data_IF_458788205573
#
_entry.id   IF_458788205573
#
_cell.length_a   1.000
_cell.length_b   1.000
_cell.length_c   1.000
_cell.angle_alpha   90.00
_cell.angle_beta   90.00
_cell.angle_gamma   90.00
#
_symmetry.space_group_name_H-M   'P 1'
#
loop_
_entity.id
_entity.type
_entity.pdbx_description
1 polymer ?
#
# COMPACT_ATOMS: atom_id res chain seq x y z
N UNK A 1 -18.62 2.65 10.97
CA UNK A 1 -17.99 3.85 9.66
C UNK A 1 -17.04 4.21 11.12
N UNK A 2 -17.40 4.39 12.15
CA UNK A 2 -16.74 5.53 13.04
C UNK A 2 -15.61 4.09 13.50
N UNK A 3 -15.87 2.90 14.09
CA UNK A 3 -14.63 2.18 14.41
C UNK A 3 -13.57 1.84 13.25
N UNK A 4 -13.99 2.30 11.81
CA UNK A 4 -13.14 1.72 10.96
C UNK A 4 -12.07 3.03 11.15
N UNK A 5 -12.74 4.14 11.03
CA UNK A 5 -11.80 5.18 10.66
C UNK A 5 -10.80 5.81 12.05
N UNK A 6 -11.09 4.88 13.40
CA UNK A 6 -10.94 5.09 14.33
C UNK A 6 -9.57 3.98 14.04
N UNK A 7 -9.48 2.43 13.68
CA UNK A 7 -8.36 1.67 13.33
C UNK A 7 -7.62 2.32 12.38
N UNK A 8 -8.08 2.62 11.10
CA UNK A 8 -7.27 3.36 10.34
C UNK A 8 -6.66 4.50 10.85
N UNK A 9 -6.73 5.69 11.89
CA UNK A 9 -5.76 5.65 12.78
C UNK A 9 -5.21 5.55 13.64
N UNK A 10 -5.44 4.50 14.08
CA UNK A 10 -4.65 3.89 15.01
C UNK A 10 -3.47 3.22 14.11
N UNK A 11 -3.83 2.65 12.92
CA UNK A 11 -2.66 2.43 11.87
C UNK A 11 -1.50 2.92 11.47
N UNK A 12 -1.54 4.27 11.60
CA UNK A 12 -0.65 5.25 11.44
C UNK A 12 -0.19 5.91 12.96
N UNK A 13 -1.12 6.37 13.67
CA UNK A 13 -0.50 6.61 14.94
C UNK A 13 0.53 5.96 15.84
N UNK A 14 -0.13 4.74 16.23
CA UNK A 14 0.65 3.34 16.94
C UNK A 14 2.30 3.36 16.29
N UNK A 15 2.79 3.25 15.05
CA UNK A 15 4.42 3.34 14.39
C UNK A 15 4.72 4.48 14.79
N UNK A 16 4.18 5.64 14.56
CA UNK A 16 4.63 7.00 14.69
C UNK A 16 4.89 7.16 16.55
N UNK A 17 4.16 6.91 16.85
CA UNK A 17 4.19 7.06 18.48
C UNK A 17 6.12 6.10 18.82
N UNK A 18 5.35 5.21 18.59
CA UNK A 18 6.65 3.73 18.91
C UNK A 18 7.49 4.63 18.08
N UNK A 19 7.90 4.94 16.86
CA UNK A 19 9.15 5.68 16.05
C UNK A 19 9.84 6.83 17.10
N UNK A 20 9.10 7.98 17.55
CA UNK A 20 9.12 8.81 18.42
C UNK A 20 9.89 8.64 19.45
N UNK A 21 9.24 7.69 20.60
CA UNK A 21 9.57 7.02 21.75
C UNK A 21 10.95 6.71 21.52
N UNK A 22 11.26 5.60 20.44
CA UNK A 22 12.38 5.03 20.71
C UNK A 22 13.28 5.77 19.64
N UNK A 23 13.36 6.94 19.49
CA UNK A 23 14.45 8.06 19.39
C UNK A 23 14.56 8.95 20.26
N UNK A 24 13.74 9.80 21.23
CA UNK A 24 13.67 9.92 22.74
C UNK A 24 14.50 9.43 23.74
N UNK A 25 14.11 8.02 23.88
CA UNK A 25 14.88 6.78 24.68
C UNK A 25 16.39 7.15 24.12
N UNK A 26 16.73 6.88 22.57
CA UNK A 26 17.74 7.08 21.85
C UNK A 26 18.10 5.32 21.67
N UNK A 27 16.79 4.62 21.63
CA UNK A 27 17.15 3.20 20.96
C UNK A 27 17.37 2.69 19.80
N UNK A 28 17.02 3.85 19.23
CA UNK A 28 17.41 4.01 17.71
C UNK A 28 18.41 5.22 17.81
N UNK A 29 19.41 5.14 16.77
CA UNK A 29 20.21 6.42 15.76
C UNK A 29 19.94 6.26 14.45
N UNK A 30 19.84 7.66 13.73
CA UNK A 30 20.57 8.02 12.40
C UNK A 30 21.94 7.98 12.54
N UNK A 31 22.23 7.21 12.01
CA UNK A 31 23.70 7.75 11.17
C UNK A 31 23.75 7.19 9.54
N UNK A 32 25.18 8.00 9.19
CA UNK A 32 25.19 8.53 7.74
C UNK A 32 26.36 7.98 7.56
N UNK A 33 26.29 6.36 6.86
CA UNK A 33 27.58 5.47 6.77
C UNK A 33 27.85 5.91 6.07
N UNK A 34 27.04 6.80 4.95
CA UNK A 34 27.93 7.37 3.66
C UNK A 34 27.19 8.32 3.34
N UNK A 35 28.05 9.16 3.00
CA UNK A 35 27.57 10.74 2.55
C UNK A 35 26.26 10.82 1.71
N UNK A 36 25.13 10.33 1.28
CA UNK A 36 24.29 10.45 0.34
C UNK A 36 22.81 9.47 0.76
N UNK A 37 23.31 8.71 1.99
CA UNK A 37 21.75 8.13 2.60
C UNK A 37 22.10 7.89 4.00
N UNK A 38 20.79 8.25 4.75
CA UNK A 38 20.53 8.41 6.29
C UNK A 38 20.21 6.86 6.36
N UNK A 39 20.67 5.92 7.12
CA UNK A 39 20.34 4.85 8.00
C UNK A 39 19.97 4.59 9.45
N UNK A 40 18.96 3.79 9.56
CA UNK A 40 18.03 3.75 11.04
C UNK A 40 19.07 2.70 11.16
N UNK A 41 19.88 2.96 12.38
CA UNK A 41 20.49 2.04 13.38
C UNK A 41 19.84 1.47 14.64
N UNK A 42 19.47 0.45 14.95
CA UNK A 42 19.47 -0.05 16.49
C UNK A 42 20.34 -0.06 17.51
N UNK A 43 20.47 0.15 18.90
CA UNK A 43 21.14 0.28 19.75
C UNK A 43 21.41 -1.06 20.00
N UNK A 44 20.28 -1.68 20.29
CA UNK A 44 20.22 -3.23 21.00
C UNK A 44 19.36 -4.22 20.09
N UNK A 45 19.83 -5.63 20.08
CA UNK A 45 19.10 -6.87 19.36
C UNK A 45 17.89 -6.67 19.70
N UNK A 46 17.47 -6.43 21.00
CA UNK A 46 16.27 -6.39 21.54
C UNK A 46 15.13 -5.66 20.62
N UNK A 47 15.72 -4.51 20.78
CA UNK A 47 14.32 -3.36 19.89
C UNK A 47 14.33 -3.33 18.31
N UNK A 48 15.52 -4.35 17.87
CA UNK A 48 15.59 -4.71 16.72
C UNK A 48 14.38 -6.10 16.32
N UNK A 49 14.50 -6.90 16.93
CA UNK A 49 13.71 -7.83 17.27
C UNK A 49 12.26 -7.31 16.93
N UNK A 50 12.12 -6.40 18.57
CA UNK A 50 10.46 -5.92 18.34
C UNK A 50 10.24 -5.39 17.33
N UNK A 51 11.13 -4.56 16.59
CA UNK A 51 10.11 -3.75 15.03
C UNK A 51 10.39 -4.68 14.11
N UNK A 52 11.31 -5.72 14.31
CA UNK A 52 10.80 -6.42 12.89
C UNK A 52 9.17 -7.64 13.53
N UNK A 53 9.75 -7.47 14.75
CA UNK A 53 8.01 -8.46 14.98
C UNK A 53 6.56 -6.94 14.67
N UNK A 54 6.56 -6.19 15.34
CA UNK A 54 5.75 -5.07 14.86
C UNK A 54 5.29 -5.11 13.41
N UNK A 55 6.76 -4.06 13.05
CA UNK A 55 6.44 -3.85 11.42
C UNK A 55 6.47 -5.09 10.71
N UNK A 56 6.71 -5.95 10.76
CA UNK A 56 6.52 -6.98 9.95
C UNK A 56 6.16 -8.71 9.86
N UNK A 57 6.31 -9.07 11.02
CA UNK A 57 6.16 -10.43 11.21
C UNK A 57 4.91 -10.67 11.61
N UNK A 58 3.97 -9.94 12.28
CA UNK A 58 3.14 -9.74 12.83
C UNK A 58 1.75 -9.40 11.69
N UNK A 59 2.12 -8.44 11.11
CA UNK A 59 1.61 -8.38 9.98
C UNK A 59 1.01 -9.16 8.87
N UNK A 60 2.43 -9.90 8.75
CA UNK A 60 2.47 -10.99 7.86
C UNK A 60 1.80 -12.36 7.96
N UNK A 61 1.82 -12.49 9.11
CA UNK A 61 1.05 -13.36 10.17
C UNK A 61 -0.28 -13.08 10.18
N UNK A 62 -0.84 -12.17 10.46
CA UNK A 62 -2.35 -11.81 10.39
C UNK A 62 -3.07 -12.04 8.98
N UNK A 63 -2.15 -11.18 8.04
CA UNK A 63 -2.35 -11.36 6.47
C UNK A 63 -2.84 -12.95 6.15
N UNK A 64 -1.74 -13.70 6.67
CA UNK A 64 -1.63 -15.13 6.34
C UNK A 64 -2.90 -15.78 6.79
N UNK A 65 -3.16 -15.68 8.15
CA UNK A 65 -4.22 -16.33 8.73
C UNK A 65 -5.73 -15.77 7.95
N UNK A 66 -5.78 -14.70 7.43
CA UNK A 66 -6.86 -14.37 6.93
C UNK A 66 -6.94 -14.15 5.11
N UNK A 67 -5.91 -15.06 4.75
CA UNK A 67 -5.92 -15.51 3.42
C UNK A 67 -6.25 -16.87 4.00
N UNK A 68 -5.87 -18.10 4.84
CA UNK A 68 -6.20 -18.91 5.26
C UNK A 68 -8.00 -19.52 5.52
N UNK A 69 -8.24 -18.37 6.61
CA UNK A 69 -9.79 -18.35 6.58
C UNK A 69 -10.52 -17.76 5.44
N UNK A 70 -10.48 -17.12 4.51
CA UNK A 70 -10.82 -16.72 3.08
C UNK A 70 -10.99 -18.05 2.22
N UNK A 71 -9.62 -19.08 1.81
CA UNK A 71 -9.74 -20.38 1.34
C UNK A 71 -10.57 -20.85 1.74
N UNK A 72 -10.46 -21.31 3.28
CA UNK A 72 -11.60 -22.38 3.37
C UNK A 72 -12.99 -21.75 3.79
N UNK A 73 -13.47 -20.25 3.46
CA UNK A 73 -14.28 -20.39 3.51
C UNK A 73 -14.63 -20.74 2.17
N UNK A 74 -13.83 -20.00 0.69
CA UNK A 74 -14.48 -20.41 -0.34
C UNK A 74 -14.55 -22.18 -0.11
N UNK A 75 -13.70 -22.61 0.41
CA UNK A 75 -13.90 -24.46 -0.35
C UNK A 75 -14.66 -24.67 0.45
N UNK A 76 -15.43 -24.69 1.79
CA UNK A 76 -16.72 -25.08 2.96
C UNK A 76 -18.23 -24.73 1.80
N UNK A 77 -17.87 -23.18 1.08
CA UNK A 77 -18.89 -23.12 0.72
C UNK A 77 -19.29 -22.97 -1.18
N UNK A 78 -17.55 -23.70 -1.90
CA UNK A 78 -18.09 -24.48 -2.72
C UNK A 78 -18.66 -25.98 -3.11
N UNK A 79 -17.91 -26.68 -1.71
CA UNK A 79 -18.72 -27.94 -0.90
C UNK A 79 -19.77 -28.36 -1.50
N UNK A 80 -20.65 -26.98 -0.43
CA UNK A 80 -22.15 -26.63 -0.42
C UNK A 80 -22.88 -26.05 -1.16
N UNK A 81 -22.33 -25.76 -2.30
CA UNK A 81 -22.34 -25.32 -3.75
C UNK A 81 -22.80 -26.35 -4.50
N UNK A 82 -21.81 -27.65 -4.50
CA UNK A 82 -22.00 -28.38 -5.63
C UNK A 82 -23.29 -29.57 -5.21
N UNK A 83 -23.63 -28.80 -4.16
CA UNK A 83 -24.93 -29.56 -4.18
C UNK A 83 -26.42 -28.43 -4.60
N UNK A 84 -25.70 -27.57 -4.92
CA UNK A 84 -26.90 -26.36 -4.86
C UNK A 84 -27.36 -25.92 -6.37
N UNK A 85 -27.75 -26.23 -7.76
CA UNK A 85 -27.38 -25.66 -9.03
C UNK A 85 -27.14 -24.46 -9.50
N UNK A 86 -27.64 -23.37 -8.21
CA UNK A 86 -27.74 -22.08 -8.16
C UNK A 86 -26.76 -21.33 -7.29
N UNK A 87 -25.26 -20.91 -7.95
CA UNK A 87 -24.71 -20.06 -7.51
C UNK A 87 -25.14 -18.38 -7.44
N UNK A 88 -25.03 -17.63 -6.54
CA UNK A 88 -25.59 -16.61 -6.04
C UNK A 88 -24.70 -15.66 -6.69
N UNK A 89 -25.02 -14.33 -7.53
CA UNK A 89 -23.94 -13.50 -8.12
C UNK A 89 -23.12 -12.87 -6.69
N UNK A 90 -23.54 -12.58 -5.89
CA UNK A 90 -23.07 -11.98 -4.83
C UNK A 90 -21.69 -13.45 -4.15
N UNK A 91 -21.71 -14.53 -4.35
CA UNK A 91 -20.88 -14.91 -3.56
C UNK A 91 -19.99 -15.73 -5.03
N UNK A 92 -20.04 -15.23 -6.09
CA UNK A 92 -19.08 -15.28 -7.06
C UNK A 92 -18.57 -14.20 -6.83
N UNK A 93 -18.94 -12.85 -6.55
CA UNK A 93 -18.24 -11.88 -5.86
C UNK A 93 -17.25 -11.78 -5.08
N UNK A 94 -17.49 -12.17 -3.83
CA UNK A 94 -16.69 -12.40 -2.91
C UNK A 94 -15.27 -13.43 -3.09
N UNK A 95 -15.90 -14.29 -3.70
CA UNK A 95 -14.93 -15.39 -4.54
C UNK A 95 -13.81 -14.21 -5.42
N UNK A 96 -14.23 -13.38 -6.59
CA UNK A 96 -13.41 -12.77 -7.14
C UNK A 96 -12.34 -11.87 -6.18
N UNK A 97 -13.11 -10.93 -5.14
CA UNK A 97 -12.11 -10.66 -4.15
C UNK A 97 -11.42 -10.83 -3.84
N UNK A 98 -11.73 -12.15 -3.25
CA UNK A 98 -10.68 -13.05 -2.31
C UNK A 98 -9.10 -13.20 -3.14
N UNK A 99 -9.44 -13.36 -4.51
CA UNK A 99 -8.25 -14.16 -5.29
C UNK A 99 -8.21 -12.72 -5.75
N UNK A 100 -8.09 -11.69 -5.75
CA UNK A 100 -7.19 -10.21 -6.05
C UNK A 100 -7.02 -10.01 -4.90
N UNK A 101 -7.16 -10.13 -3.42
CA UNK A 101 -6.27 -10.13 -2.59
C UNK A 101 -5.26 -10.85 -2.26
N UNK A 102 -5.44 -12.40 -2.80
CA UNK A 102 -4.30 -13.16 -2.82
C UNK A 102 -3.60 -12.63 -3.51
N UNK A 103 -3.47 -12.10 -4.72
CA UNK A 103 -2.22 -11.60 -5.66
C UNK A 103 -1.86 -10.17 -5.52
N UNK A 104 -2.58 -9.69 -4.85
CA UNK A 104 -2.31 -8.47 -4.28
C UNK A 104 -1.20 -8.60 -2.76
N UNK A 105 -1.29 -9.27 -2.29
CA UNK A 105 -0.74 -9.79 -0.87
C UNK A 105 0.72 -10.92 -1.41
N UNK A 106 0.25 -11.33 -2.93
CA UNK A 106 1.75 -12.19 -2.97
C UNK A 106 2.52 -11.05 -3.88
N UNK A 107 2.17 -10.13 -4.67
CA UNK A 107 3.21 -8.94 -5.39
C UNK A 107 3.86 -8.03 -4.59
N UNK A 108 3.11 -7.77 -3.40
CA UNK A 108 3.03 -6.96 -2.13
C UNK A 108 4.60 -7.89 -1.10
N UNK A 109 4.03 -9.47 -0.75
CA UNK A 109 4.82 -9.90 -0.46
C UNK A 109 6.37 -10.28 -1.17
N UNK A 110 6.27 -10.14 -2.29
CA UNK A 110 7.61 -10.44 -3.11
C UNK A 110 8.42 -9.07 -3.28
N UNK A 111 7.88 -7.85 -3.57
CA UNK A 111 8.28 -6.50 -4.10
C UNK A 111 9.07 -5.82 -2.56
N UNK A 112 7.88 -5.82 -1.89
CA UNK A 112 8.15 -4.80 -0.26
C UNK A 112 8.74 -5.67 0.86
N UNK A 113 8.42 -6.57 1.01
CA UNK A 113 8.77 -7.43 2.12
C UNK A 113 10.41 -7.91 2.17
N UNK A 114 11.14 -7.62 1.04
CA UNK A 114 12.85 -7.84 1.15
C UNK A 114 13.15 -6.47 1.64
N UNK A 115 12.63 -5.59 1.19
CA UNK A 115 13.06 -3.79 1.52
C UNK A 115 13.26 -3.76 3.84
N UNK A 116 11.74 -4.44 3.80
CA UNK A 116 11.41 -4.37 5.44
C UNK A 116 12.42 -4.97 6.04
N UNK A 117 12.59 -6.32 5.54
CA UNK A 117 13.12 -7.35 6.21
C UNK A 117 15.24 -6.66 6.55
N UNK A 118 15.19 -6.50 5.26
CA UNK A 118 16.94 -6.02 5.46
C UNK A 118 16.59 -4.64 6.26
N UNK A 119 15.90 -3.72 6.27
CA UNK A 119 15.94 -2.35 7.06
C UNK A 119 15.87 -2.86 8.52
N UNK A 120 15.43 -3.92 8.78
CA UNK A 120 14.59 -4.27 10.46
C UNK A 120 16.08 -5.01 11.09
N UNK A 121 16.92 -5.88 9.86
CA UNK A 121 18.13 -7.02 10.04
C UNK A 121 19.36 -6.37 9.94
N UNK A 122 19.06 -4.62 9.81
CA UNK A 122 20.30 -3.72 9.71
C UNK A 122 21.37 -4.56 8.90
N UNK A 123 21.03 -5.08 8.17
CA UNK A 123 22.30 -6.02 6.87
C UNK A 123 22.84 -4.85 5.78
N UNK A 124 23.50 -4.22 6.44
CA UNK A 124 24.63 -2.99 6.00
C UNK A 124 25.18 -3.61 4.40
N UNK A 125 24.55 -4.41 3.90
CA UNK A 125 25.64 -4.47 2.12
C UNK A 125 24.79 -3.50 1.28
N UNK A 126 25.49 -2.56 1.01
CA UNK A 126 25.25 -1.33 0.16
C UNK A 126 24.11 -1.68 -1.32
N UNK A 127 24.99 -3.13 -1.88
CA UNK A 127 24.49 -3.46 -3.47
C UNK A 127 23.00 -3.90 -2.87
N UNK A 128 22.92 -4.54 -1.81
CA UNK A 128 21.33 -5.41 -1.21
C UNK A 128 20.33 -4.65 -0.95
N UNK A 129 20.88 -3.20 0.06
CA UNK A 129 20.09 -2.35 0.42
C UNK A 129 19.36 -1.50 -1.21
N UNK A 130 19.81 -1.48 -2.05
CA UNK A 130 19.71 -0.61 -2.98
C UNK A 130 18.92 -1.24 -3.84
N UNK A 131 18.81 -2.45 -4.01
CA UNK A 131 18.36 -3.54 -4.84
C UNK A 131 16.77 -3.85 -4.10
N UNK A 132 17.19 -3.72 -2.87
CA UNK A 132 15.34 -3.93 -1.87
C UNK A 132 14.79 -2.40 -2.24
N UNK A 133 15.42 -1.47 -1.91
CA UNK A 133 14.94 -0.15 -1.78
C UNK A 133 14.31 0.31 -3.16
N UNK A 134 15.05 -0.51 -4.84
CA UNK A 134 14.40 -0.23 -5.80
C UNK A 134 13.49 -1.12 -5.86
N UNK A 135 13.29 -2.52 -5.77
CA UNK A 135 11.90 -3.11 -5.49
C UNK A 135 11.03 -2.53 -4.86
N UNK A 136 11.38 -1.97 -3.37
CA UNK A 136 10.10 -1.41 -3.00
C UNK A 136 9.36 -0.07 -3.42
N UNK A 137 10.44 0.62 -4.46
CA UNK A 137 9.76 1.71 -4.85
C UNK A 137 9.13 1.64 -6.19
N UNK A 138 9.29 0.47 -6.63
CA UNK A 138 8.80 -0.08 -8.27
C UNK A 138 7.22 -0.21 -7.51
N UNK A 139 7.02 -1.23 -6.33
CA UNK A 139 5.82 -1.44 -5.88
C UNK A 139 5.25 -0.36 -5.56
N UNK A 140 5.51 0.51 -4.64
CA UNK A 140 4.66 1.95 -4.09
C UNK A 140 4.20 2.02 -5.51
N UNK A 141 4.86 2.37 -6.39
CA UNK A 141 4.79 3.13 -8.18
C UNK A 141 3.68 2.57 -8.74
N UNK A 142 3.96 0.92 -8.61
CA UNK A 142 2.85 0.06 -9.04
C UNK A 142 1.73 -0.33 -8.54
N UNK A 143 0.85 0.05 -7.61
CA UNK A 143 0.09 -0.08 -6.46
C UNK A 143 -1.11 -0.07 -7.18
N UNK A 144 -1.01 1.18 -7.79
CA UNK A 144 -2.14 1.57 -8.05
C UNK A 144 -2.85 1.14 -9.58
N UNK A 145 -1.66 0.60 -9.98
CA UNK A 145 -1.75 -0.27 -11.51
C UNK A 145 -2.34 -1.63 -11.07
N UNK A 146 -2.10 -2.31 -10.00
CA UNK A 146 -2.15 -4.01 -9.28
C UNK A 146 -3.40 -3.50 -8.90
N UNK A 147 -4.08 -2.86 -8.61
CA UNK A 147 -5.10 -2.52 -7.81
C UNK A 147 -6.47 -2.25 -9.11
N UNK A 148 -5.86 -1.56 -10.12
CA UNK A 148 -6.47 -1.62 -11.01
C UNK A 148 -6.72 -2.62 -12.11
N UNK A 149 -5.74 -3.52 -11.88
CA UNK A 149 -5.77 -4.79 -12.85
C UNK A 149 -6.61 -5.58 -12.30
N UNK A 150 -6.62 -5.58 -11.09
CA UNK A 150 -7.15 -6.89 -10.43
C UNK A 150 -8.19 -6.15 -10.26
N UNK A 151 -9.00 -4.85 -9.83
CA UNK A 151 -9.95 -5.01 -9.69
C UNK A 151 -10.93 -3.44 -10.83
N UNK A 152 -11.77 -4.31 -11.69
CA UNK A 152 -12.89 -3.81 -12.73
C UNK A 152 -13.70 -2.59 -11.82
N UNK A 153 -13.74 -2.33 -10.79
CA UNK A 153 -14.48 -1.38 -10.11
C UNK A 153 -13.87 0.05 -10.08
N UNK A 154 -12.55 -0.84 -9.93
CA UNK A 154 -10.91 0.81 -9.56
C UNK A 154 -11.07 1.03 -11.16
N UNK A 155 -10.68 0.51 -11.69
CA UNK A 155 -10.86 0.53 -13.30
C UNK A 155 -11.31 1.91 -13.83
N UNK A 156 -13.16 1.37 -13.63
CA UNK A 156 -13.87 2.20 -13.87
C UNK A 156 -14.30 3.99 -13.57
N UNK A 157 -13.66 3.60 -12.12
CA UNK A 157 -13.79 4.98 -11.31
C UNK A 157 -12.47 5.93 -11.30
N UNK A 158 -11.35 5.23 -11.90
CA UNK A 158 -10.07 5.73 -12.30
C UNK A 158 -10.17 6.18 -13.78
N UNK A 159 -10.80 5.04 -14.93
CA UNK A 159 -11.20 6.24 -15.96
C UNK A 159 -11.90 7.01 -16.28
N UNK A 160 -13.04 7.05 -15.08
CA UNK A 160 -14.35 8.67 -15.06
C UNK A 160 -13.14 9.63 -14.37
N UNK A 161 -12.65 9.34 -13.34
CA UNK A 161 -11.64 10.10 -12.40
C UNK A 161 -10.68 11.33 -14.19
N UNK A 162 -10.01 10.13 -14.53
CA UNK A 162 -9.09 10.40 -15.99
C UNK A 162 -10.02 11.29 -16.87
N UNK A 163 -11.04 11.30 -17.30
CA UNK A 163 -11.94 11.72 -18.06
C UNK A 163 -12.14 13.28 -17.53
N UNK A 164 -12.42 13.39 -16.17
CA UNK A 164 -12.80 14.32 -15.84
C UNK A 164 -11.59 15.36 -15.29
N UNK A 165 -10.44 15.06 -14.99
CA UNK A 165 -9.69 15.27 -14.94
C UNK A 165 -8.87 16.52 -16.14
N UNK A 166 -9.04 15.43 -17.80
CA UNK A 166 -9.03 15.60 -18.87
C UNK A 166 -10.21 16.79 -19.15
N UNK A 167 -11.37 16.95 -19.38
CA UNK A 167 -12.29 17.69 -19.38
C UNK A 167 -11.50 19.02 -18.69
N UNK A 168 -11.39 19.09 -17.35
CA UNK A 168 -11.12 20.41 -16.52
C UNK A 168 -9.93 21.44 -16.89
N UNK A 169 -8.89 20.27 -17.53
CA UNK A 169 -7.31 21.09 -17.75
C UNK A 169 -7.72 21.47 -19.43
N UNK A 170 -8.36 20.89 -20.12
CA UNK A 170 -9.25 21.17 -21.36
C UNK A 170 -10.08 22.65 -21.69
N UNK A 171 -10.90 22.24 -20.66
CA UNK A 171 -11.73 23.80 -20.46
C UNK A 171 -11.27 24.88 -20.32
N UNK A 172 -9.91 24.71 -19.03
CA UNK A 172 -9.01 25.84 -18.65
C UNK A 172 -8.40 26.53 -19.99
N UNK A 173 -8.10 25.30 -20.40
CA UNK A 173 -7.16 25.90 -21.51
C UNK A 173 -7.94 26.63 -22.65
N UNK A 174 -9.54 26.04 -22.85
CA UNK A 174 -10.00 26.85 -23.77
C UNK A 174 -10.61 28.77 -23.13
N UNK A 175 -10.91 28.25 -21.77
CA UNK A 175 -11.43 29.74 -21.01
C UNK A 175 -10.29 30.46 -20.81
N UNK A 176 -9.06 30.23 -20.83
CA UNK A 176 -7.70 31.09 -21.12
C UNK A 176 -7.36 31.55 -22.50
N UNK A 177 -7.65 31.11 -23.59
CA UNK A 177 -7.51 31.34 -25.11
C UNK A 177 -8.84 32.52 -25.44
N UNK A 178 -10.32 32.34 -24.43
CA UNK A 178 -11.23 33.26 -24.52
C UNK A 178 -11.06 34.68 -23.50
N UNK A 179 -10.09 35.34 -23.04
CA UNK A 179 -9.56 36.48 -22.58
C UNK A 179 -9.68 37.38 -23.97
N UNK A 180 -10.81 38.33 -23.79
CA UNK A 180 -11.34 38.91 -24.25
C UNK A 180 -10.36 40.45 -24.70
N UNK A 181 -10.25 40.77 -25.92
CA UNK A 181 -9.30 42.40 -26.03
C UNK A 181 -10.11 43.21 -25.12
N UNK A 182 -9.60 43.70 -24.22
CA UNK A 182 -9.62 44.83 -23.53
C UNK A 182 -9.77 46.08 -24.82
N UNK A 183 -10.82 46.53 -25.03
CA UNK A 183 -11.10 47.71 -25.78
C UNK A 183 -10.61 48.73 -24.49
N UNK A 184 -9.08 49.28 -25.14
CA UNK A 184 -8.40 50.32 -24.82
C UNK A 184 -9.28 51.68 -25.49
N UNK A 185 -10.24 52.36 -24.67
CA UNK A 185 -10.81 53.17 -25.12
C UNK A 185 -10.17 54.36 -25.44
N UNK A 186 -10.08 55.14 -26.91
CA UNK A 186 -8.77 56.11 -27.43
C UNK A 186 -9.91 57.69 -26.96
N UNK A 187 -8.76 58.25 -26.35
CA UNK A 187 -9.39 59.40 -26.39
C UNK A 187 -8.89 60.46 -27.25
#
# INVERSE_FOLDING_TARGET
MKLLIFIQFCIYLIPLVILIVEFLVGWTRIEDPIRDSCEVFYTNIYVQIFNTIFAYALPMFLNMLMIYASLRHIHLTSVLQRTQHCVSAREKYHRSLIIQFICFYFIWGVLWSPFVIVSQMSLHQQNVMNIVTILSFVEVACDPIIVAALDVRFWDQWRKFGVHVKNTIFVDRRNRRRIHPTTVNPN
#
